data_IF_907670727034
#
_entry.id   IF_907670727034
#
_cell.length_a   1.000
_cell.length_b   1.000
_cell.length_c   1.000
_cell.angle_alpha   90.00
_cell.angle_beta   90.00
_cell.angle_gamma   90.00
#
_symmetry.space_group_name_H-M   'P 1'
#
loop_
_entity.id
_entity.type
_entity.pdbx_description
1 polymer ?
#
# COMPACT_ATOMS: atom_id res chain seq x y z
N UNK A 1 -34.49 7.97 20.49
CA UNK A 1 -33.37 6.90 20.82
C UNK A 1 -32.77 5.99 20.12
N UNK A 2 -34.02 5.11 19.72
CA UNK A 2 -33.69 3.85 19.35
C UNK A 2 -33.20 4.18 17.37
N UNK A 3 -33.46 4.98 16.75
CA UNK A 3 -33.56 5.64 15.83
C UNK A 3 -32.18 6.63 15.76
N UNK A 4 -32.07 7.38 16.79
CA UNK A 4 -30.69 7.31 17.07
C UNK A 4 -29.03 6.37 16.99
N UNK A 5 -29.77 5.62 17.73
CA UNK A 5 -28.79 4.42 18.22
C UNK A 5 -28.97 3.45 16.67
N UNK A 6 -29.88 3.37 15.83
CA UNK A 6 -29.78 2.99 14.54
C UNK A 6 -28.46 3.58 13.63
N UNK A 7 -29.17 4.95 13.74
CA UNK A 7 -28.20 6.04 12.77
C UNK A 7 -26.69 6.02 13.49
N UNK A 8 -26.62 5.70 14.52
CA UNK A 8 -25.16 5.32 15.12
C UNK A 8 -24.43 3.86 14.51
N UNK A 9 -25.32 3.18 14.41
CA UNK A 9 -25.08 1.86 14.20
C UNK A 9 -24.86 1.89 12.85
N UNK A 10 -25.56 2.80 11.76
CA UNK A 10 -25.33 2.44 10.48
C UNK A 10 -24.46 3.63 9.80
N UNK A 11 -23.58 4.31 10.66
CA UNK A 11 -22.51 5.34 10.66
C UNK A 11 -21.69 4.55 10.80
N UNK A 12 -21.06 3.29 10.97
CA UNK A 12 -20.04 2.18 11.46
C UNK A 12 -19.66 1.31 10.34
N UNK A 13 -20.97 1.41 9.43
CA UNK A 13 -20.93 0.20 8.02
C UNK A 13 -20.00 0.49 6.90
N UNK A 14 -18.84 1.40 7.13
CA UNK A 14 -17.90 1.70 5.98
C UNK A 14 -16.77 2.16 6.61
N UNK A 15 -15.92 2.13 7.62
CA UNK A 15 -14.90 2.35 7.53
C UNK A 15 -13.91 1.94 6.79
N UNK A 16 -13.50 2.79 5.62
CA UNK A 16 -13.02 1.95 4.46
C UNK A 16 -11.30 1.65 5.53
N UNK A 17 -11.04 1.51 6.53
CA UNK A 17 -9.70 1.55 6.86
C UNK A 17 -9.82 -0.53 7.45
N UNK A 18 -11.30 -0.72 8.07
CA UNK A 18 -11.14 -2.14 7.88
C UNK A 18 -11.67 -3.00 6.60
N UNK A 19 -11.85 -2.63 5.44
CA UNK A 19 -11.85 -3.32 4.07
C UNK A 19 -10.48 -3.22 4.16
N UNK A 20 -9.96 -2.26 3.48
CA UNK A 20 -8.37 -2.26 3.20
C UNK A 20 -7.60 -2.91 3.76
N UNK A 21 -7.76 -3.26 5.25
CA UNK A 21 -7.42 -3.78 6.46
C UNK A 21 -7.19 -5.46 6.16
N UNK A 22 -8.41 -5.69 6.07
CA UNK A 22 -9.04 -7.21 5.45
C UNK A 22 -8.28 -7.52 4.54
N UNK A 23 -8.07 -6.80 2.96
CA UNK A 23 -7.39 -6.92 1.71
C UNK A 23 -6.19 -7.50 2.35
N UNK A 24 -5.26 -6.31 3.18
CA UNK A 24 -3.79 -6.67 3.54
C UNK A 24 -3.77 -7.74 4.36
N UNK A 25 -4.63 -8.28 5.11
CA UNK A 25 -4.40 -9.42 5.99
C UNK A 25 -4.51 -10.83 5.02
N UNK A 26 -5.48 -11.00 3.84
CA UNK A 26 -5.56 -11.26 2.84
C UNK A 26 -4.03 -11.62 2.14
N UNK A 27 -3.58 -10.91 1.44
CA UNK A 27 -2.49 -10.74 0.61
C UNK A 27 -1.32 -11.22 1.67
N UNK A 28 -1.31 -10.64 2.84
CA UNK A 28 -0.27 -11.40 3.46
C UNK A 28 -0.42 -12.71 3.88
N UNK A 29 -1.45 -13.38 4.03
CA UNK A 29 -1.58 -14.73 4.04
C UNK A 29 -1.50 -15.39 3.15
N UNK A 30 -1.56 -14.82 1.86
CA UNK A 30 -1.28 -15.48 0.64
C UNK A 30 0.64 -14.90 0.43
N UNK A 31 1.28 -14.12 0.72
CA UNK A 31 2.67 -14.01 0.74
C UNK A 31 3.11 -14.95 1.86
N UNK A 32 2.39 -15.16 2.77
CA UNK A 32 3.19 -16.24 3.75
C UNK A 32 3.44 -17.30 3.06
N UNK A 33 2.02 -17.44 2.35
CA UNK A 33 1.85 -19.49 1.54
C UNK A 33 3.08 -19.70 0.42
N UNK A 34 3.18 -18.56 -0.15
CA UNK A 34 4.08 -18.25 -0.97
C UNK A 34 5.84 -18.06 -0.87
N UNK A 35 5.84 -17.25 0.69
CA UNK A 35 7.09 -17.64 0.99
C UNK A 35 7.51 -19.63 1.65
N UNK A 36 6.33 -19.51 2.36
CA UNK A 36 6.83 -21.19 2.93
C UNK A 36 6.98 -21.84 1.54
N UNK A 37 6.38 -21.98 0.34
CA UNK A 37 6.71 -22.85 -0.81
C UNK A 37 7.81 -22.60 -1.24
N UNK A 38 8.44 -20.89 -1.50
CA UNK A 38 9.65 -20.85 -1.51
C UNK A 38 10.40 -21.14 -0.94
N UNK A 39 10.60 -21.18 0.69
CA UNK A 39 11.28 -22.18 1.00
C UNK A 39 11.51 -23.58 1.32
N UNK A 40 10.54 -24.08 1.07
CA UNK A 40 10.26 -25.65 0.70
C UNK A 40 11.72 -25.85 -0.99
N UNK A 41 11.06 -24.91 -1.67
CA UNK A 41 11.74 -24.87 -3.02
C UNK A 41 13.10 -25.33 -3.06
N UNK A 42 13.67 -23.82 -2.05
CA UNK A 42 14.95 -23.87 -1.76
C UNK A 42 15.72 -25.27 -1.24
N UNK A 43 15.05 -26.12 -0.33
CA UNK A 43 15.55 -27.23 -0.22
C UNK A 43 15.41 -27.98 -1.04
N UNK A 44 14.42 -28.91 -2.13
CA UNK A 44 14.38 -29.43 -2.89
C UNK A 44 14.99 -29.02 -4.42
N UNK A 45 15.72 -30.00 -4.83
CA UNK A 45 17.32 -29.76 -5.74
C UNK A 45 17.18 -30.12 -7.04
N UNK A 46 15.57 -30.50 -7.96
CA UNK A 46 15.46 -30.58 -9.49
C UNK A 46 15.22 -29.68 -10.17
N UNK A 47 15.35 -29.98 -10.99
CA UNK A 47 15.86 -28.96 -12.11
C UNK A 47 14.33 -28.16 -12.36
N UNK A 48 12.90 -28.76 -12.39
CA UNK A 48 11.85 -28.46 -12.38
C UNK A 48 11.93 -27.37 -11.31
N UNK A 49 12.16 -27.32 -10.02
CA UNK A 49 12.21 -26.23 -9.23
C UNK A 49 12.75 -25.18 -9.55
N UNK A 50 13.66 -25.05 -10.45
CA UNK A 50 14.15 -24.20 -10.73
C UNK A 50 13.22 -22.79 -11.29
N UNK A 51 12.59 -22.98 -12.48
CA UNK A 51 11.64 -22.46 -13.06
C UNK A 51 10.52 -21.91 -11.93
N UNK A 52 9.72 -22.91 -11.00
CA UNK A 52 9.09 -22.85 -10.23
C UNK A 52 9.66 -21.60 -8.99
N UNK A 53 10.83 -22.08 -8.28
CA UNK A 53 11.68 -21.03 -7.98
C UNK A 53 11.88 -19.31 -8.42
N UNK A 54 11.77 -19.34 -9.25
CA UNK A 54 11.80 -18.07 -10.00
C UNK A 54 10.70 -17.05 -10.34
N UNK A 55 9.94 -18.19 -10.75
CA UNK A 55 8.51 -17.98 -10.42
C UNK A 55 7.98 -17.46 -8.76
N UNK A 56 7.81 -18.06 -8.37
CA UNK A 56 7.74 -18.09 -6.89
C UNK A 56 8.24 -16.86 -6.12
N UNK A 57 9.23 -16.49 -5.95
CA UNK A 57 10.31 -15.60 -6.49
C UNK A 57 9.68 -14.38 -6.64
N UNK A 58 9.43 -14.28 -7.71
CA UNK A 58 8.63 -13.01 -8.81
C UNK A 58 7.20 -12.92 -7.91
N UNK A 59 6.68 -13.89 -7.98
CA UNK A 59 5.38 -13.77 -7.74
C UNK A 59 5.21 -13.00 -6.02
N UNK A 60 6.32 -13.72 -5.20
CA UNK A 60 6.02 -12.95 -3.51
C UNK A 60 6.59 -11.63 -3.73
N UNK A 61 8.05 -11.22 -4.59
CA UNK A 61 8.12 -10.15 -4.74
C UNK A 61 6.64 -8.67 -5.27
N UNK A 62 6.20 -9.06 -5.76
CA UNK A 62 4.79 -8.92 -6.26
C UNK A 62 3.88 -8.33 -5.18
N UNK A 63 3.38 -9.43 -4.69
CA UNK A 63 2.58 -9.37 -3.59
C UNK A 63 3.64 -8.51 -2.55
N UNK A 64 4.77 -8.59 -1.67
CA UNK A 64 4.85 -8.10 -0.91
C UNK A 64 4.96 -6.38 -1.46
N UNK A 65 4.97 -6.30 -2.59
CA UNK A 65 5.31 -4.88 -3.05
C UNK A 65 3.78 -4.54 -2.65
N UNK A 66 2.72 -4.76 -3.25
CA UNK A 66 1.44 -4.56 -3.10
C UNK A 66 0.94 -4.55 -1.59
N UNK A 67 1.37 -5.11 -0.89
CA UNK A 67 1.12 -4.95 0.81
C UNK A 67 2.07 -3.54 1.06
N UNK A 68 2.82 -3.28 0.19
CA UNK A 68 3.70 -2.13 1.21
C UNK A 68 2.64 -0.88 1.01
N UNK A 69 2.34 -0.47 -0.46
CA UNK A 69 1.67 0.07 -1.04
C UNK A 69 0.69 0.02 0.15
N UNK A 70 -0.37 -0.37 0.03
CA UNK A 70 -1.88 -0.50 0.94
C UNK A 70 -0.91 -0.07 1.91
N UNK A 71 -0.04 -0.75 3.05
CA UNK A 71 0.14 0.11 4.46
C UNK A 71 0.38 1.64 4.23
N UNK A 72 1.15 2.11 3.22
CA UNK A 72 1.80 3.56 3.12
C UNK A 72 0.17 4.01 3.10
N UNK A 73 -0.86 3.47 2.15
CA UNK A 73 -2.02 4.22 2.00
C UNK A 73 -3.14 4.42 3.50
N UNK A 74 -2.67 3.40 4.32
CA UNK A 74 -3.23 3.44 5.36
C UNK A 74 -2.43 4.24 6.49
N UNK A 75 -1.08 4.24 6.65
CA UNK A 75 -0.30 4.96 7.39
C UNK A 75 -0.63 6.30 6.98
N UNK A 76 -0.65 6.86 5.83
CA UNK A 76 -1.37 8.37 5.96
C UNK A 76 -2.71 8.71 6.11
N UNK A 77 -3.64 7.80 5.78
CA UNK A 77 -5.66 7.92 6.08
C UNK A 77 -5.29 7.98 7.81
N UNK A 78 -4.12 7.84 8.49
CA UNK A 78 -4.44 7.37 10.03
C UNK A 78 -4.07 9.02 10.26
N UNK A 79 -2.50 9.12 10.21
CA UNK A 79 -1.74 10.47 10.10
C UNK A 79 -3.18 11.44 9.90
N UNK A 80 -4.11 11.26 8.88
CA UNK A 80 -4.76 12.43 8.23
C UNK A 80 -6.26 12.36 9.74
N UNK A 81 -6.64 11.09 10.25
CA UNK A 81 -7.42 10.87 11.15
C UNK A 81 -6.91 11.57 12.28
N UNK A 82 -5.35 11.33 12.82
CA UNK A 82 -4.66 11.92 14.06
C UNK A 82 -4.52 13.62 14.26
N UNK A 83 -4.24 13.71 12.52
CA UNK A 83 -4.43 15.57 12.64
C UNK A 83 -5.61 16.16 13.24
N UNK A 84 -7.03 15.53 12.49
CA UNK A 84 -8.24 16.26 12.91
C UNK A 84 -9.01 15.18 13.70
N UNK A 85 -8.91 15.37 14.91
CA UNK A 85 -9.80 14.27 15.96
C UNK A 85 -11.19 14.51 16.16
N UNK A 86 -11.43 16.06 15.71
CA UNK A 86 -12.68 16.72 16.00
C UNK A 86 -13.92 16.18 15.10
N UNK A 87 -13.32 16.01 13.69
CA UNK A 87 -13.87 15.75 12.61
C UNK A 87 -13.89 14.27 11.98
N UNK A 88 -13.15 13.34 12.46
CA UNK A 88 -13.08 11.79 12.63
C UNK A 88 -13.90 10.95 14.05
N UNK A 89 -14.31 11.68 15.28
CA UNK A 89 -14.56 11.11 16.61
C UNK A 89 -13.99 10.00 16.74
N UNK A 90 -12.51 9.34 16.29
CA UNK A 90 -12.00 7.97 16.75
C UNK A 90 -11.68 8.62 17.72
N UNK A 91 -11.76 7.24 18.59
CA UNK A 91 -10.82 7.05 20.21
C UNK A 91 -9.40 7.04 20.06
N UNK A 92 -8.80 7.51 21.07
CA UNK A 92 -6.91 7.09 20.83
C UNK A 92 -6.71 5.70 21.11
N UNK A 93 -7.65 4.63 21.53
CA UNK A 93 -7.23 3.65 21.28
C UNK A 93 -7.19 2.98 20.37
N UNK A 94 -8.48 3.20 19.83
CA UNK A 94 -8.41 2.61 18.27
C UNK A 94 -7.19 3.16 17.10
N UNK A 95 -7.36 4.21 17.26
CA UNK A 95 -6.05 5.22 16.76
C UNK A 95 -4.93 4.51 16.58
N UNK A 96 -4.34 4.22 18.10
CA UNK A 96 -2.86 3.12 18.18
C UNK A 96 -3.78 2.04 17.62
N UNK A 97 -4.58 1.12 17.71
CA UNK A 97 -4.70 -0.53 17.00
C UNK A 97 -4.30 -0.55 15.30
N UNK A 98 -4.37 1.04 15.02
CA UNK A 98 -4.48 1.02 13.71
C UNK A 98 -3.08 1.51 13.39
N UNK A 99 -2.43 1.75 14.37
CA UNK A 99 -1.19 2.22 14.29
C UNK A 99 -0.30 0.74 14.42
N UNK A 100 -0.64 -0.03 15.05
CA UNK A 100 -0.06 -1.23 15.58
C UNK A 100 -0.24 -2.30 14.86
N UNK A 101 -1.49 -2.26 13.74
CA UNK A 101 -1.33 -3.28 12.90
C UNK A 101 -0.41 -2.70 11.48
N UNK A 102 -0.38 -2.09 10.85
CA UNK A 102 0.33 -0.96 10.36
C UNK A 102 2.25 -1.90 9.93
N UNK A 103 2.08 -1.09 11.57
CA UNK A 103 3.47 -1.37 12.08
C UNK A 103 3.75 -2.88 12.12
N UNK A 104 2.90 -3.65 13.14
CA UNK A 104 3.58 -5.02 12.74
C UNK A 104 3.49 -5.54 11.31
N UNK A 105 2.40 -5.50 10.51
CA UNK A 105 2.48 -5.82 9.03
C UNK A 105 3.73 -5.51 8.60
N UNK A 106 4.05 -4.06 8.19
CA UNK A 106 5.60 -3.45 7.91
C UNK A 106 6.33 -4.58 8.14
N UNK A 107 6.37 -4.79 9.81
CA UNK A 107 7.83 -5.73 9.96
C UNK A 107 7.58 -7.25 9.24
N UNK A 108 6.88 -7.65 9.56
CA UNK A 108 6.39 -9.43 8.92
C UNK A 108 6.76 -9.05 7.32
N UNK A 109 6.66 -8.16 6.45
CA UNK A 109 7.18 -8.09 5.30
C UNK A 109 8.57 -8.03 5.10
N UNK A 110 8.88 -6.98 5.94
CA UNK A 110 10.48 -6.66 5.68
C UNK A 110 11.21 -7.82 6.48
N UNK A 111 10.64 -8.67 7.05
CA UNK A 111 11.14 -10.15 7.52
C UNK A 111 11.16 -11.18 6.18
N UNK A 112 10.56 -11.05 5.92
CA UNK A 112 10.24 -11.64 3.91
C UNK A 112 10.86 -11.35 3.29
N UNK A 113 11.44 -10.16 2.99
CA UNK A 113 12.46 -9.48 1.94
C UNK A 113 13.62 -9.60 2.16
N UNK A 114 13.81 -9.55 3.21
CA UNK A 114 15.53 -9.71 3.87
C UNK A 114 15.43 -10.84 3.72
N UNK A 115 15.22 -12.11 4.13
CA UNK A 115 15.55 -13.94 3.34
C UNK A 115 15.38 -13.49 2.27
N UNK A 116 14.03 -12.89 1.58
CA UNK A 116 14.67 -13.06 0.06
C UNK A 116 15.99 -12.54 -0.53
N UNK A 117 16.51 -11.40 0.29
CA UNK A 117 17.45 -11.01 -0.38
C UNK A 117 18.96 -11.25 -0.09
N UNK A 118 18.75 -12.65 1.10
CA UNK A 118 19.96 -13.00 1.78
C UNK A 118 20.60 -14.12 0.60
N UNK A 119 21.85 -13.18 1.13
CA UNK A 119 23.23 -14.03 0.36
C UNK A 119 22.86 -15.45 0.54
N UNK A 120 22.50 -15.78 0.87
CA UNK A 120 22.30 -17.45 1.41
C UNK A 120 21.42 -18.25 0.71
N UNK A 121 20.29 -17.89 0.34
CA UNK A 121 19.48 -17.83 -0.62
C UNK A 121 20.31 -18.91 -1.98
N UNK A 122 20.63 -17.13 -2.00
CA UNK A 122 21.02 -17.01 -4.09
C UNK A 122 22.95 -18.29 -3.48
N UNK A 123 23.34 -18.35 -2.92
CA UNK A 123 24.60 -19.05 -2.88
C UNK A 123 24.13 -20.48 -2.21
N UNK A 124 22.96 -21.07 -1.67
CA UNK A 124 22.52 -22.27 -1.58
C UNK A 124 22.44 -22.50 -3.25
N UNK A 125 21.58 -21.75 -3.86
CA UNK A 125 21.21 -22.45 -5.02
C UNK A 125 22.50 -22.48 -5.79
N UNK A 126 23.17 -21.77 -6.05
CA UNK A 126 24.66 -21.59 -6.55
C UNK A 126 25.39 -22.55 -5.81
N UNK A 127 25.51 -23.01 -4.62
CA UNK A 127 26.34 -24.26 -4.03
C UNK A 127 25.89 -25.41 -4.59
N UNK A 128 24.44 -26.04 -4.38
CA UNK A 128 23.67 -27.45 -3.93
C UNK A 128 23.81 -27.45 -5.63
N UNK A 129 23.89 -26.31 -6.81
CA UNK A 129 24.24 -26.44 -8.14
C UNK A 129 25.26 -26.88 -8.56
N UNK A 130 26.60 -26.42 -7.65
CA UNK A 130 27.96 -26.87 -7.95
C UNK A 130 27.73 -28.52 -7.46
N UNK A 131 27.41 -28.62 -6.60
CA UNK A 131 27.27 -30.31 -5.86
C UNK A 131 26.21 -31.15 -6.66
N UNK A 132 25.80 -30.84 -7.43
CA UNK A 132 24.41 -31.89 -8.12
C UNK A 132 25.70 -31.78 -9.51
N UNK A 133 26.34 -31.19 -10.07
CA UNK A 133 27.29 -31.05 -11.14
C UNK A 133 28.65 -32.08 -10.37
N UNK A 134 29.44 -31.84 -9.65
CA UNK A 134 30.06 -32.80 -8.48
C UNK A 134 30.64 -33.85 -8.26
N UNK A 135 28.67 -34.31 -8.00
CA UNK A 135 28.35 -35.90 -7.71
C UNK A 135 28.39 -36.32 -8.87
N UNK A 136 28.27 -36.06 -10.20
CA UNK A 136 28.43 -37.09 -11.03
C UNK A 136 29.71 -37.76 -11.67
N UNK A 137 30.95 -37.03 -10.75
CA UNK A 137 32.37 -37.43 -11.15
C UNK A 137 33.35 -37.88 -9.81
N UNK A 138 32.37 -38.62 -9.03
CA UNK A 138 33.04 -39.32 -7.25
C UNK A 138 32.51 -40.49 -7.70
N UNK A 139 32.93 -41.32 -9.01
CA UNK A 139 32.49 -42.94 -8.50
C UNK A 139 33.32 -43.71 -9.05
N UNK A 140 34.51 -42.83 -9.46
CA UNK A 140 35.66 -44.06 -10.45
C UNK A 140 36.89 -43.36 -10.25
N UNK A 141 38.08 -43.82 -10.03
CA UNK A 141 39.51 -43.76 -10.25
C UNK A 141 39.99 -43.40 -8.88
N UNK A 142 40.12 -43.69 -7.57
CA UNK A 142 41.25 -43.81 -6.69
C UNK A 142 42.40 -44.56 -7.30
N UNK A 143 42.86 -45.26 -8.32
CA UNK A 143 43.64 -45.74 -8.40
C UNK A 143 44.86 -45.49 -9.55
N UNK A 144 44.61 -44.42 -10.32
CA UNK A 144 45.88 -43.79 -11.41
C UNK A 144 46.27 -42.75 -11.19
N UNK A 145 47.32 -42.25 -10.11
CA UNK A 145 47.71 -40.65 -10.07
C UNK A 145 48.90 -41.22 -9.91
N UNK A 146 49.88 -40.43 -11.52
CA UNK A 146 50.49 -39.51 -11.74
C UNK A 146 50.96 -38.92 -12.93
N UNK A 147 51.37 -39.79 -13.41
CA UNK A 147 51.95 -39.79 -15.07
C UNK A 147 50.90 -39.25 -16.09
N UNK A 148 49.56 -39.07 -15.67
CA UNK A 148 47.91 -38.74 -17.13
C UNK A 148 47.68 -37.22 -15.98
N UNK A 149 48.48 -36.72 -15.16
CA UNK A 149 48.25 -35.58 -13.95
C UNK A 149 48.05 -34.17 -15.19
N UNK A 150 49.63 -34.20 -15.91
CA UNK A 150 49.88 -33.13 -16.21
C UNK A 150 49.01 -32.85 -17.97
N UNK A 151 49.17 -34.17 -18.30
CA UNK A 151 48.37 -33.86 -19.82
C UNK A 151 47.06 -34.15 -19.38
N UNK A 152 46.27 -34.46 -18.60
CA UNK A 152 44.47 -34.37 -18.41
C UNK A 152 44.57 -32.93 -17.43
N UNK A 153 45.95 -31.99 -17.14
CA UNK A 153 45.40 -30.83 -16.02
C UNK A 153 45.13 -30.05 -17.83
N UNK A 154 46.30 -29.94 -18.94
CA UNK A 154 46.34 -28.87 -19.48
C UNK A 154 45.11 -29.01 -20.47
N UNK A 155 44.53 -30.48 -20.88
CA UNK A 155 42.97 -30.28 -21.37
C UNK A 155 42.19 -29.79 -21.04
N UNK A 156 42.00 -30.49 -19.43
CA UNK A 156 40.81 -29.45 -18.42
C UNK A 156 40.70 -28.64 -18.72
N UNK A 157 42.13 -27.53 -18.10
CA UNK A 157 41.94 -26.30 -18.43
C UNK A 157 41.85 -25.65 -19.60
N UNK A 158 42.18 -26.24 -20.55
CA UNK A 158 41.52 -25.82 -21.76
C UNK A 158 40.20 -25.62 -21.98
N UNK A 159 39.56 -26.67 -21.72
CA UNK A 159 38.00 -27.23 -21.70
C UNK A 159 37.21 -26.37 -20.60
N UNK A 160 37.99 -26.37 -19.23
CA UNK A 160 37.25 -25.32 -18.17
C UNK A 160 36.95 -23.89 -18.86
N UNK A 161 38.33 -23.43 -19.93
CA UNK A 161 38.27 -22.48 -20.10
C UNK A 161 37.17 -21.61 -21.29
N UNK A 162 36.63 -22.97 -21.82
CA UNK A 162 35.81 -22.65 -23.00
C UNK A 162 34.47 -22.94 -22.01
N UNK A 163 34.31 -24.01 -21.12
CA UNK A 163 33.35 -23.78 -20.40
C UNK A 163 32.65 -22.19 -19.84
N UNK A 164 34.13 -21.96 -19.01
CA UNK A 164 34.03 -20.92 -18.09
C UNK A 164 33.21 -19.54 -19.28
N UNK A 165 34.07 -19.72 -20.59
CA UNK A 165 33.55 -18.31 -21.45
C UNK A 165 32.00 -18.73 -22.00
N UNK A 166 31.79 -19.47 -22.11
CA UNK A 166 29.56 -20.16 -22.00
C UNK A 166 29.00 -19.31 -21.12
N UNK A 167 29.38 -19.94 -19.42
CA UNK A 167 29.18 -19.75 -18.28
C UNK A 167 28.97 -18.08 -18.39
N UNK A 168 30.19 -16.91 -18.57
CA UNK A 168 30.40 -15.41 -18.90
C UNK A 168 29.31 -15.19 -19.85
N UNK A 169 29.02 -16.19 -20.89
CA UNK A 169 27.86 -15.37 -21.80
C UNK A 169 26.68 -15.44 -21.62
N UNK A 170 26.36 -16.74 -20.99
CA UNK A 170 25.15 -17.04 -20.24
C UNK A 170 24.62 -15.93 -18.64
N UNK A 171 25.83 -15.63 -18.40
CA UNK A 171 25.79 -14.34 -17.37
C UNK A 171 25.22 -13.02 -18.18
N UNK A 172 25.96 -12.62 -19.08
CA UNK A 172 25.85 -11.48 -19.89
C UNK A 172 24.03 -11.13 -20.11
N UNK A 173 24.12 -12.74 -20.96
CA UNK A 173 21.89 -12.95 -21.14
C UNK A 173 21.30 -13.06 -20.03
N UNK A 174 21.43 -13.08 -19.11
CA UNK A 174 20.80 -12.81 -17.79
C UNK A 174 21.06 -11.69 -17.44
N UNK A 175 21.96 -11.09 -17.50
CA UNK A 175 22.42 -9.26 -17.29
C UNK A 175 21.44 -8.17 -18.78
N UNK A 176 21.27 -8.61 -19.42
CA UNK A 176 20.35 -8.25 -20.95
C UNK A 176 19.52 -8.81 -20.59
N UNK A 177 18.56 -9.48 -20.00
CA UNK A 177 17.13 -9.64 -19.31
C UNK A 177 16.53 -9.05 -18.27
N UNK A 178 18.10 -8.55 -17.49
CA UNK A 178 17.78 -7.48 -16.27
C UNK A 178 17.46 -6.58 -16.42
N UNK A 179 18.46 -5.83 -17.19
CA UNK A 179 18.13 -5.02 -18.44
C UNK A 179 17.16 -4.33 -18.73
N UNK A 180 16.66 -5.43 -19.77
CA UNK A 180 14.95 -5.60 -20.20
C UNK A 180 14.35 -5.23 -19.22
N UNK A 181 14.00 -5.32 -18.37
CA UNK A 181 12.85 -5.30 -16.80
C UNK A 181 13.31 -4.20 -16.37
N UNK A 182 14.61 -3.79 -16.46
CA UNK A 182 14.45 -2.36 -15.94
C UNK A 182 14.15 -1.36 -17.03
N UNK A 183 14.38 -1.95 -18.05
CA UNK A 183 13.59 -0.56 -19.20
C UNK A 183 12.04 -0.66 -19.06
N UNK A 184 11.80 -1.71 -18.99
CA UNK A 184 10.28 -1.68 -18.96
C UNK A 184 9.64 -1.06 -17.48
N UNK A 185 10.57 -1.06 -15.84
CA UNK A 185 10.21 -0.71 -15.08
C UNK A 185 10.71 1.11 -15.00
N UNK A 186 11.38 1.51 -16.31
CA UNK A 186 11.54 2.85 -16.30
C UNK A 186 10.85 3.64 -17.13
N UNK A 187 10.17 2.61 -18.14
CA UNK A 187 9.26 2.87 -19.01
C UNK A 187 7.69 3.11 -18.17
N UNK A 188 7.00 2.32 -17.49
CA UNK A 188 6.40 2.13 -16.14
C UNK A 188 6.60 3.60 -15.24
N UNK A 189 7.30 3.61 -14.76
CA UNK A 189 8.41 4.90 -14.17
C UNK A 189 7.92 6.25 -14.47
N UNK A 190 8.16 6.26 -15.91
CA UNK A 190 7.91 7.30 -16.22
C UNK A 190 6.15 7.81 -17.18
N UNK A 191 5.65 6.91 -17.67
CA UNK A 191 4.28 6.93 -17.71
C UNK A 191 3.60 7.42 -16.00
N UNK A 192 3.84 7.02 -14.87
CA UNK A 192 3.48 7.16 -13.88
C UNK A 192 3.48 8.68 -13.52
N UNK A 193 4.93 9.18 -13.91
CA UNK A 193 5.24 10.95 -13.61
C UNK A 193 4.57 11.65 -14.36
N UNK A 194 4.39 11.26 -15.49
CA UNK A 194 2.99 11.98 -16.28
C UNK A 194 1.88 12.15 -15.63
N UNK A 195 1.45 11.04 -15.71
CA UNK A 195 -0.08 11.08 -14.64
C UNK A 195 0.18 11.75 -13.74
N UNK A 196 1.04 11.47 -12.66
CA UNK A 196 1.08 12.40 -11.48
C UNK A 196 1.18 13.91 -11.99
N UNK A 197 2.03 14.44 -12.83
CA UNK A 197 1.84 15.19 -12.92
C UNK A 197 0.69 15.76 -13.75
N UNK A 198 -0.03 15.37 -14.26
CA UNK A 198 -1.46 15.38 -14.95
C UNK A 198 -2.50 15.31 -13.74
N UNK A 199 -2.47 15.29 -12.88
CA UNK A 199 -3.19 14.91 -11.67
C UNK A 199 -2.91 15.71 -10.74
N UNK A 200 -1.31 16.20 -10.90
CA UNK A 200 -1.26 17.75 -9.75
C UNK A 200 -2.03 19.16 -10.71
N UNK A 201 -2.00 19.15 -11.92
CA UNK A 201 -2.71 19.80 -13.19
C UNK A 201 -4.20 19.82 -12.30
N UNK A 202 -4.76 18.48 -12.50
CA UNK A 202 -5.96 18.80 -12.31
C UNK A 202 -6.74 18.95 -10.76
N UNK A 203 -5.08 18.55 -9.24
CA UNK A 203 -5.43 19.19 -8.39
C UNK A 203 -5.69 20.61 -8.38
N UNK A 204 -5.08 21.38 -9.38
CA UNK A 204 -5.21 23.09 -9.32
C UNK A 204 -6.86 23.16 -9.39
N UNK A 205 -7.29 22.89 -10.50
CA UNK A 205 -8.87 23.43 -11.01
C UNK A 205 -9.63 22.54 -9.79
N UNK A 206 -9.65 21.59 -9.45
CA UNK A 206 -10.18 21.24 -7.91
C UNK A 206 -10.26 21.88 -7.25
N UNK A 207 -8.95 22.45 -7.00
CA UNK A 207 -8.63 24.06 -5.74
C UNK A 207 -9.54 25.17 -6.54
N UNK A 208 -9.44 25.30 -7.26
CA UNK A 208 -10.48 26.48 -8.03
C UNK A 208 -11.81 26.67 -8.20
N UNK A 209 -12.18 25.09 -8.55
CA UNK A 209 -13.41 24.91 -8.14
C UNK A 209 -14.31 24.65 -6.59
N UNK A 210 -13.29 24.61 -5.69
CA UNK A 210 -13.44 24.44 -3.92
C UNK A 210 -13.59 26.04 -3.64
N UNK A 211 -12.47 26.52 -3.95
CA UNK A 211 -12.67 28.46 -4.25
C UNK A 211 -13.80 29.08 -4.49
N UNK A 212 -14.14 28.66 -5.87
CA UNK A 212 -16.15 29.30 -6.25
C UNK A 212 -16.76 28.71 -5.50
N UNK A 213 -16.88 27.30 -4.70
CA UNK A 213 -17.60 27.05 -3.60
C UNK A 213 -18.00 27.45 -3.03
N UNK A 214 -16.51 27.95 -1.98
CA UNK A 214 -16.22 28.34 -0.71
C UNK A 214 -16.80 30.22 -0.92
N UNK A 215 -16.98 30.94 -2.13
CA UNK A 215 -17.56 32.06 -2.35
C UNK A 215 -18.61 31.83 -2.60
N UNK A 216 -19.14 30.58 -3.09
CA UNK A 216 -20.48 30.82 -3.06
C UNK A 216 -21.56 30.50 -1.79
N UNK A 217 -20.90 30.18 -0.84
CA UNK A 217 -20.70 29.81 0.66
C UNK A 217 -20.71 31.00 1.42
N UNK A 218 -19.86 31.28 1.41
CA UNK A 218 -20.09 33.04 1.92
C UNK A 218 -20.89 33.99 1.78
N UNK A 219 -21.31 34.14 0.25
CA UNK A 219 -22.58 34.75 -0.14
C UNK A 219 -23.76 33.96 0.50
N UNK A 220 -24.26 32.67 0.68
CA UNK A 220 -24.92 32.45 1.02
C UNK A 220 -25.02 32.56 2.47
N UNK A 221 -24.09 32.68 3.57
CA UNK A 221 -23.99 33.17 4.73
C UNK A 221 -24.01 34.35 4.80
N UNK A 222 -23.65 35.34 4.28
CA UNK A 222 -23.65 36.74 3.73
C UNK A 222 -25.34 36.96 4.24
N UNK A 223 -25.94 36.12 3.30
CA UNK A 223 -27.95 36.30 2.93
C UNK A 223 -28.56 35.31 4.11
N UNK A 224 -27.94 34.23 4.58
CA UNK A 224 -28.18 34.10 6.02
C UNK A 224 -28.54 34.78 7.47
N UNK A 225 -27.09 35.42 7.58
CA UNK A 225 -27.01 36.85 8.22
C UNK A 225 -27.64 37.94 8.11
N UNK A 226 -28.20 38.57 6.84
CA UNK A 226 -28.96 39.11 6.80
C UNK A 226 -30.06 38.98 6.79
N UNK A 227 -30.45 37.86 6.69
CA UNK A 227 -32.16 37.10 6.83
C UNK A 227 -32.43 37.55 8.03
N UNK A 228 -31.25 36.15 8.80
CA UNK A 228 -31.26 36.78 10.94
C UNK A 228 -31.64 37.72 11.31
N UNK A 229 -30.86 39.23 10.71
CA UNK A 229 -30.80 40.28 11.12
C UNK A 229 -32.19 41.05 10.42
N UNK A 230 -32.73 41.13 9.86
CA UNK A 230 -33.61 41.87 9.41
C UNK A 230 -35.32 40.76 10.22
N UNK A 231 -35.31 39.83 10.45
CA UNK A 231 -36.30 39.75 11.86
C UNK A 231 -35.97 40.22 12.66
N UNK A 232 -35.29 40.88 13.09
CA UNK A 232 -34.52 41.81 14.26
C UNK A 232 -35.17 43.15 13.94
N UNK A 233 -36.38 43.81 13.14
CA UNK A 233 -36.74 44.69 12.92
C UNK A 233 -37.03 45.17 14.10
N UNK A 234 -36.86 46.47 14.34
CA UNK A 234 -37.02 46.94 15.88
C UNK A 234 -38.80 48.02 15.67
N UNK A 235 -39.17 47.73 14.43
CA UNK A 235 -40.12 48.60 14.08
C UNK A 235 -41.31 47.01 14.11
N UNK A 236 -40.93 46.38 13.61
CA UNK A 236 -41.68 44.78 14.06
C UNK A 236 -41.97 44.33 15.33
N UNK A 237 -41.04 44.88 16.60
CA UNK A 237 -41.31 45.05 17.85
C UNK A 237 -42.52 45.55 18.24
N UNK A 238 -42.05 46.72 17.81
CA UNK A 238 -42.98 48.20 18.30
C UNK A 238 -44.75 47.64 17.65
N UNK A 239 -44.70 47.17 16.37
CA UNK A 239 -45.99 47.15 15.80
C UNK A 239 -46.83 45.86 16.81
N UNK A 240 -45.81 44.92 16.35
CA UNK A 240 -46.51 43.83 17.88
C UNK A 240 -46.95 44.17 19.53
N UNK A 241 -45.95 44.85 19.74
CA UNK A 241 -46.15 45.88 21.18
C UNK A 241 -47.47 46.27 21.11
N UNK A 242 -47.83 47.55 19.93
CA UNK A 242 -48.65 48.68 20.01
C UNK A 242 -50.09 47.46 19.60
N UNK A 243 -50.19 46.68 18.87
CA UNK A 243 -51.34 45.71 18.62
C UNK A 243 -51.84 44.97 19.91
N UNK A 244 -50.51 44.26 20.79
CA UNK A 244 -50.60 43.94 22.15
C UNK A 244 -51.38 44.72 23.16
N UNK A 245 -51.11 46.39 22.92
CA UNK A 245 -51.55 47.37 23.97
C UNK A 245 -52.84 47.26 23.49
N UNK A 246 -53.50 47.85 22.18
CA UNK A 246 -54.80 47.91 21.41
C UNK A 246 -55.90 46.65 21.98
N UNK A 247 -54.91 45.18 22.05
CA UNK A 247 -55.62 44.35 22.02
C UNK A 247 -56.09 44.53 23.72
N UNK A 248 -55.33 44.50 24.69
CA UNK A 248 -55.40 44.81 26.27
C UNK A 248 -56.49 45.92 26.86
N UNK A 249 -56.39 47.22 25.60
CA UNK A 249 -57.55 47.72 26.27
C UNK A 249 -59.04 47.37 25.91
N UNK A 250 -59.06 46.96 24.39
CA UNK A 250 -60.18 45.97 24.45
C UNK A 250 -60.91 44.95 24.92
N UNK A 251 -59.67 43.94 25.86
CA UNK A 251 -60.05 43.33 26.61
C UNK A 251 -61.02 44.30 28.10
N UNK A 252 -60.02 45.66 28.34
CA UNK A 252 -60.24 45.87 29.58
C UNK A 252 -61.62 46.74 29.50
N UNK A 253 -62.24 47.09 28.28
CA UNK A 253 -63.32 47.62 27.76
C UNK A 253 -64.26 46.88 27.72
N UNK A 254 -64.17 45.03 27.42
CA UNK A 254 -64.79 44.51 27.80
C UNK A 254 -65.38 43.61 28.95
N UNK A 255 -64.58 44.01 29.83
CA UNK A 255 -64.49 43.68 31.10
C UNK A 255 -65.53 44.87 32.19
N UNK A 256 -65.44 45.90 31.77
CA UNK A 256 -65.66 46.76 32.40
C UNK A 256 -67.33 47.26 31.66
N UNK A 257 -67.30 47.01 30.63
CA UNK A 257 -68.81 47.41 29.96
C UNK A 257 -69.88 46.22 30.02
#
# INVERSE_FOLDING_TARGET
MRELEAEERNMSVEDPFFVVKGEVQKALSRARSLFDRWEELLQDGTQVSRDELDWSTNELRNCLRAIEWDLEDLSETINIVESNPGKFRLGESELKERKDFVERTRKSVQEMKEQLSSPSAVAQAEKKNRQALLSSTIQDRSSMLEAHMVSANSRYIEEQQEQQQLIIQEQDDQLELVSGSIRVLKDMSGRIGDELDEQAVMLGDFGEEMQQTSSRMDSVLKKLEKVSHMTSSRRQWCAIGVLVAVMVVVLILFLVL
#
